data_IF_678247849548
#
_entry.id   IF_678247849548
#
_cell.length_a   1.000
_cell.length_b   1.000
_cell.length_c   1.000
_cell.angle_alpha   90.00
_cell.angle_beta   90.00
_cell.angle_gamma   90.00
#
_symmetry.space_group_name_H-M   'P 1'
#
loop_
_entity.id
_entity.type
_entity.pdbx_description
1 polymer ?
#
# COMPACT_ATOMS: atom_id res chain seq x y z
N UNK A 1 -22.07 -26.19 7.12
CA UNK A 1 -20.96 -25.86 8.79
C UNK A 1 -21.08 -24.21 7.79
N UNK A 2 -21.25 -23.55 8.90
CA UNK A 2 -21.71 -21.80 8.43
C UNK A 2 -20.35 -21.12 8.45
N UNK A 3 -20.56 -20.40 7.39
CA UNK A 3 -19.39 -19.55 7.00
C UNK A 3 -20.00 -18.00 7.75
N UNK A 4 -19.62 -18.01 8.75
CA UNK A 4 -19.98 -16.55 9.01
C UNK A 4 -19.03 -15.71 7.93
N UNK A 5 -19.56 -14.72 6.80
CA UNK A 5 -18.30 -13.58 6.38
C UNK A 5 -18.31 -12.64 7.10
N UNK A 6 -17.41 -12.45 8.06
CA UNK A 6 -17.62 -11.18 9.06
C UNK A 6 -16.98 -10.10 8.04
N UNK A 7 -17.96 -9.62 7.27
CA UNK A 7 -18.31 -8.57 6.73
C UNK A 7 -17.76 -7.01 7.96
N UNK A 8 -16.88 -6.61 8.08
CA UNK A 8 -15.98 -5.29 8.45
C UNK A 8 -16.17 -4.70 7.88
N UNK A 9 -17.35 -3.85 8.08
CA UNK A 9 -17.45 -2.44 7.36
C UNK A 9 -16.17 -1.43 7.52
N UNK A 10 -15.34 -1.25 6.59
CA UNK A 10 -14.36 -0.63 6.75
C UNK A 10 -14.97 0.78 6.64
N UNK A 11 -14.94 1.98 7.62
CA UNK A 11 -15.61 3.04 7.27
C UNK A 11 -13.50 3.94 7.08
N UNK A 12 -13.32 4.78 5.97
CA UNK A 12 -12.67 5.27 5.59
C UNK A 12 -10.69 5.29 5.57
N UNK A 13 -10.27 4.12 5.12
CA UNK A 13 -9.10 3.39 4.65
C UNK A 13 -8.87 3.08 3.68
N UNK A 14 -7.96 3.34 2.70
CA UNK A 14 -6.97 2.98 1.63
C UNK A 14 -7.24 1.94 1.60
N UNK A 15 -7.63 0.86 0.46
CA UNK A 15 -7.38 -0.80 0.47
C UNK A 15 -6.41 -0.92 -0.41
N UNK A 16 -5.28 -1.48 -0.73
CA UNK A 16 -4.03 -2.08 -1.42
C UNK A 16 -4.87 -3.58 -1.27
N UNK A 17 -5.49 -4.35 -2.29
CA UNK A 17 -5.48 -5.92 -2.67
C UNK A 17 -4.79 -6.31 -3.60
N UNK A 18 -3.58 -5.66 -4.20
CA UNK A 18 -3.30 -5.75 -5.18
C UNK A 18 -4.11 -6.48 -6.48
N UNK A 19 -5.15 -6.84 -6.81
CA UNK A 19 -5.98 -7.31 -7.70
C UNK A 19 -6.01 -6.57 -8.84
N UNK A 20 -5.41 -5.58 -9.27
CA UNK A 20 -4.76 -4.78 -10.25
C UNK A 20 -3.70 -5.59 -11.13
N UNK A 21 -2.96 -6.71 -10.55
CA UNK A 21 -2.35 -6.91 -11.12
C UNK A 21 -0.54 -6.81 -11.31
N UNK A 22 -0.08 -5.60 -10.93
CA UNK A 22 0.99 -4.82 -10.66
C UNK A 22 0.31 -3.70 -9.46
N UNK A 23 1.72 -2.96 -9.54
CA UNK A 23 2.44 -1.80 -8.37
C UNK A 23 2.11 -0.72 -8.62
N UNK A 24 0.95 -0.38 -9.66
CA UNK A 24 0.53 0.85 -10.34
C UNK A 24 -0.71 1.64 -9.87
N UNK A 25 -1.12 0.82 -8.60
CA UNK A 25 -2.26 1.61 -8.09
C UNK A 25 -1.93 2.55 -7.50
N UNK A 26 -1.08 2.29 -6.42
CA UNK A 26 -0.26 3.38 -5.84
C UNK A 26 0.88 2.91 -5.66
N UNK A 27 1.95 4.56 -5.41
CA UNK A 27 3.21 4.85 -5.40
C UNK A 27 4.00 3.95 -4.54
N UNK A 28 3.96 2.74 -5.21
CA UNK A 28 4.98 1.47 -4.49
C UNK A 28 6.45 2.20 -4.89
N UNK A 29 7.19 2.00 -3.72
CA UNK A 29 9.25 1.86 -4.38
C UNK A 29 9.38 0.80 -3.89
N UNK A 30 9.93 0.21 -4.66
CA UNK A 30 10.88 -0.97 -5.27
C UNK A 30 11.99 -0.52 -4.77
N UNK A 31 12.88 -1.66 -3.90
CA UNK A 31 14.43 -1.59 -3.34
C UNK A 31 14.93 -3.07 -3.24
N UNK A 32 15.98 -3.00 -2.95
CA UNK A 32 17.06 -4.36 -2.77
C UNK A 32 17.98 -4.58 -3.65
N UNK A 33 17.81 -6.26 -3.64
CA UNK A 33 18.93 -7.25 -4.67
C UNK A 33 17.66 -7.28 -5.61
N UNK A 34 16.56 -7.47 -5.29
CA UNK A 34 15.63 -8.05 -6.38
C UNK A 34 14.19 -7.15 -6.03
N UNK A 35 13.60 -6.98 -6.81
CA UNK A 35 12.41 -6.31 -6.61
C UNK A 35 11.02 -7.07 -6.35
N UNK A 36 10.37 -7.06 -5.29
CA UNK A 36 9.13 -7.44 -5.01
C UNK A 36 8.23 -7.77 -6.61
N UNK A 37 7.24 -8.71 -6.80
CA UNK A 37 6.71 -9.18 -7.77
C UNK A 37 5.24 -9.40 -7.25
N UNK A 38 4.06 -9.52 -8.38
CA UNK A 38 2.91 -9.85 -8.01
C UNK A 38 2.85 -11.55 -8.32
N UNK A 39 2.38 -12.07 -7.10
CA UNK A 39 2.06 -13.60 -7.40
C UNK A 39 0.84 -13.88 -7.66
N UNK A 40 0.59 -15.08 -8.32
CA UNK A 40 -1.23 -15.20 -8.49
C UNK A 40 -1.39 -16.88 -7.83
N UNK A 41 -0.42 -16.89 -7.22
CA UNK A 41 0.03 -18.65 -6.98
C UNK A 41 -0.28 -18.81 -5.38
N UNK A 42 -0.51 -17.44 -4.51
CA UNK A 42 -0.93 -17.53 -3.74
C UNK A 42 -1.47 -15.98 -2.91
N UNK A 43 -2.59 -16.37 -2.31
CA UNK A 43 -3.43 -14.69 -2.04
C UNK A 43 -4.42 -15.09 -0.69
N UNK A 44 -4.12 -14.03 0.14
CA UNK A 44 -5.08 -14.26 1.28
C UNK A 44 -6.73 -13.76 0.92
N UNK A 45 -6.92 -12.77 0.13
CA UNK A 45 -7.99 -12.81 -0.44
C UNK A 45 -8.23 -12.66 -1.93
N UNK A 46 -8.74 -12.52 -2.99
CA UNK A 46 -8.92 -12.30 -4.08
C UNK A 46 -7.76 -13.50 -4.98
N UNK A 47 -7.13 -12.96 -6.25
CA UNK A 47 -5.92 -13.93 -6.90
C UNK A 47 -4.45 -13.40 -6.68
N UNK A 48 -4.40 -12.28 -6.57
CA UNK A 48 -2.95 -11.31 -6.44
C UNK A 48 -2.48 -11.08 -4.87
N UNK A 49 -1.44 -11.18 -4.96
CA UNK A 49 -0.78 -11.02 -3.50
C UNK A 49 0.67 -10.18 -3.97
N UNK A 50 1.31 -9.56 -2.93
CA UNK A 50 2.83 -9.33 -3.42
C UNK A 50 4.11 -10.26 -2.27
N UNK A 51 4.63 -10.42 -3.57
CA UNK A 51 5.83 -11.62 -2.97
C UNK A 51 7.26 -10.68 -3.03
N UNK A 52 7.88 -11.25 -1.93
CA UNK A 52 9.40 -10.79 -2.28
C UNK A 52 10.10 -11.36 -3.44
N UNK A 53 10.91 -10.62 -4.02
CA UNK A 53 12.22 -10.85 -4.32
C UNK A 53 12.88 -12.48 -4.42
N UNK A 54 13.78 -13.00 -5.23
CA UNK A 54 13.83 -14.42 -5.48
C UNK A 54 15.42 -13.76 -4.62
N UNK A 55 15.63 -13.54 -3.35
CA UNK A 55 16.98 -12.75 -3.33
C UNK A 55 18.08 -14.27 -3.16
N UNK A 56 19.07 -14.03 -2.68
CA UNK A 56 20.44 -14.79 -2.15
C UNK A 56 20.93 -14.55 -0.94
N UNK A 57 21.81 -15.37 -0.40
CA UNK A 57 22.21 -15.06 0.86
C UNK A 57 23.12 -14.05 1.23
N UNK A 58 23.13 -13.40 2.08
CA UNK A 58 23.29 -12.20 2.70
C UNK A 58 22.72 -10.97 1.55
N UNK A 59 21.37 -10.91 1.03
CA UNK A 59 20.33 -10.26 0.50
C UNK A 59 19.20 -9.90 1.48
N UNK A 60 18.71 -8.54 0.46
CA UNK A 60 17.47 -8.10 1.01
C UNK A 60 16.28 -7.30 -0.50
N UNK A 61 15.39 -7.88 0.00
CA UNK A 61 14.03 -7.42 -1.14
C UNK A 61 12.92 -6.69 -0.33
N UNK A 62 13.17 -5.10 -0.56
CA UNK A 62 12.20 -3.85 0.25
C UNK A 62 11.04 -4.14 -0.74
N UNK A 63 9.63 -3.80 -0.42
CA UNK A 63 8.63 -3.16 -0.72
C UNK A 63 8.40 -2.19 0.50
N UNK A 64 7.94 -0.80 -0.04
CA UNK A 64 7.95 0.53 0.74
C UNK A 64 7.14 1.73 -0.21
N UNK A 65 6.17 2.51 0.71
CA UNK A 65 5.63 3.81 0.46
C UNK A 65 5.12 4.37 0.99
N UNK A 66 4.90 5.49 1.25
CA UNK A 66 4.97 6.92 1.83
C UNK A 66 3.59 7.61 1.81
N UNK A 67 2.90 7.47 3.04
CA UNK A 67 1.48 7.76 2.51
C UNK A 67 1.37 8.98 3.71
N UNK A 68 0.40 10.23 3.85
CA UNK A 68 0.02 11.33 4.86
C UNK A 68 -1.19 10.41 5.21
N UNK A 69 -1.27 10.25 6.56
CA UNK A 69 -3.18 9.98 6.92
C UNK A 69 -3.31 10.96 7.71
N UNK A 70 -4.37 11.20 7.96
CA UNK A 70 -5.08 12.63 8.21
C UNK A 70 -5.36 12.96 9.71
N UNK A 71 -5.66 11.28 10.24
CA UNK A 71 -6.15 10.99 11.61
C UNK A 71 -4.89 9.75 12.32
N UNK A 72 -5.05 9.53 13.77
CA UNK A 72 -4.41 8.64 14.07
C UNK A 72 -5.02 6.95 13.61
N UNK A 73 -4.52 6.49 13.62
CA UNK A 73 -5.37 4.98 12.82
C UNK A 73 -4.63 4.04 12.99
N UNK A 74 -4.98 2.88 12.24
CA UNK A 74 -3.92 1.78 12.16
C UNK A 74 -3.68 1.59 10.88
N UNK A 75 -2.67 0.78 10.39
CA UNK A 75 -2.13 0.10 9.61
C UNK A 75 -2.35 -1.44 9.66
N UNK A 76 -3.09 -2.47 8.62
CA UNK A 76 -3.20 -3.85 9.11
C UNK A 76 -3.17 -3.98 7.20
N UNK A 77 -2.27 -5.36 7.52
CA UNK A 77 -2.30 -6.03 6.19
C UNK A 77 -1.94 -8.07 6.51
N UNK A 78 -2.68 -9.01 5.75
CA UNK A 78 -2.26 -10.03 5.90
C UNK A 78 -0.70 -10.15 5.13
N UNK A 79 0.20 -11.28 6.16
CA UNK A 79 1.22 -11.81 5.66
C UNK A 79 1.13 -13.58 5.32
N UNK A 80 1.92 -14.00 4.53
CA UNK A 80 2.64 -15.21 4.82
C UNK A 80 4.20 -15.27 4.97
N UNK A 81 4.71 -16.13 5.32
CA UNK A 81 6.21 -16.44 5.50
C UNK A 81 6.28 -18.16 5.46
N UNK A 82 7.28 -18.30 4.67
CA UNK A 82 7.98 -19.36 4.31
C UNK A 82 9.08 -19.33 3.88
N UNK A 83 10.30 -19.26 4.85
CA UNK A 83 11.70 -19.51 4.95
C UNK A 83 12.18 -20.25 6.37
N UNK A 84 13.36 -19.78 6.14
CA UNK A 84 14.49 -20.53 7.22
C UNK A 84 13.73 -20.24 8.73
N UNK A 85 13.44 -21.34 9.73
CA UNK A 85 12.55 -21.05 10.80
C UNK A 85 13.88 -19.87 11.87
N UNK A 86 13.47 -19.60 12.73
CA UNK A 86 14.39 -18.97 14.09
C UNK A 86 15.01 -20.09 14.68
N UNK A 87 16.11 -20.04 15.09
CA UNK A 87 17.46 -20.84 15.68
C UNK A 87 16.25 -21.24 16.95
N UNK A 88 16.82 -22.06 17.45
CA UNK A 88 16.54 -22.96 19.30
C UNK A 88 17.13 -22.23 19.78
N UNK A 89 17.64 -21.35 19.92
CA UNK A 89 18.60 -20.44 21.11
C UNK A 89 17.95 -19.00 20.63
N UNK A 90 16.97 -18.71 21.59
CA UNK A 90 16.30 -17.62 21.30
C UNK A 90 16.81 -16.24 20.81
N UNK A 91 15.86 -15.58 19.62
CA UNK A 91 15.90 -14.30 19.44
C UNK A 91 16.61 -14.45 17.54
N UNK A 92 17.61 -15.30 17.40
CA UNK A 92 18.32 -15.52 16.24
C UNK A 92 17.69 -15.48 15.31
N UNK A 93 16.64 -14.61 14.45
CA UNK A 93 16.26 -14.45 12.93
C UNK A 93 17.25 -14.81 12.03
N UNK A 94 17.10 -15.70 10.94
CA UNK A 94 18.47 -16.35 9.96
C UNK A 94 17.32 -15.34 8.42
N UNK A 95 16.49 -15.94 8.10
CA UNK A 95 15.92 -15.04 7.01
C UNK A 95 14.31 -15.22 7.64
N UNK A 96 14.01 -13.41 7.44
CA UNK A 96 12.39 -12.90 7.89
C UNK A 96 12.20 -11.84 7.06
N UNK A 97 11.06 -11.63 7.58
CA UNK A 97 10.53 -10.70 7.09
C UNK A 97 10.21 -9.56 8.16
N UNK A 98 10.64 -8.05 8.01
CA UNK A 98 10.39 -7.05 9.04
C UNK A 98 9.21 -6.06 8.51
N UNK A 99 8.95 -5.27 9.59
CA UNK A 99 7.77 -4.45 8.92
C UNK A 99 8.22 -3.56 9.95
N UNK A 100 8.60 -2.06 9.17
CA UNK A 100 8.47 -0.74 9.79
C UNK A 100 7.53 -0.06 9.45
N UNK A 101 7.95 1.33 10.22
CA UNK A 101 7.10 2.20 10.62
C UNK A 101 7.94 3.63 10.45
N UNK A 102 8.08 4.13 9.16
CA UNK A 102 9.66 5.60 9.48
C UNK A 102 10.76 5.07 10.06
N UNK A 103 11.25 4.02 9.39
CA UNK A 103 12.41 3.39 9.45
C UNK A 103 12.74 2.25 10.78
N UNK A 104 11.80 2.53 11.51
CA UNK A 104 11.64 1.76 13.02
C UNK A 104 10.90 0.27 12.66
N UNK A 105 11.59 -0.47 13.38
CA UNK A 105 11.11 -2.33 12.88
C UNK A 105 9.96 -1.97 14.28
N UNK A 106 8.76 -2.49 13.54
CA UNK A 106 7.66 -3.13 14.13
C UNK A 106 7.52 -4.18 14.78
N UNK A 107 7.81 -5.25 13.80
CA UNK A 107 7.56 -6.34 14.39
C UNK A 107 8.63 -7.73 13.15
N UNK A 108 8.60 -8.57 13.46
CA UNK A 108 9.68 -9.14 12.65
C UNK A 108 8.95 -11.12 12.75
N UNK A 109 8.88 -11.47 11.09
CA UNK A 109 8.59 -13.17 11.30
C UNK A 109 9.60 -13.80 10.49
N UNK A 110 9.70 -15.01 10.80
CA UNK A 110 10.56 -16.15 10.17
C UNK A 110 9.55 -17.49 10.57
N UNK A 111 10.52 -18.43 9.21
CA UNK A 111 9.78 -19.56 9.26
C UNK A 111 8.77 -20.10 8.49
N UNK A 112 7.78 -20.73 9.02
CA UNK A 112 6.68 -21.32 7.99
C UNK A 112 5.35 -20.62 9.02
N UNK A 113 4.79 -19.43 8.27
CA UNK A 113 3.21 -18.79 8.80
C UNK A 113 2.51 -19.08 7.80
N UNK A 114 1.48 -19.15 8.16
CA UNK A 114 0.42 -19.34 7.28
C UNK A 114 -0.40 -17.78 7.30
N UNK A 115 -1.47 -17.70 5.88
CA UNK A 115 -1.92 -16.15 6.05
C UNK A 115 -2.41 -16.16 7.31
N UNK A 116 -1.90 -14.71 8.41
CA UNK A 116 -2.38 -14.21 9.32
C UNK A 116 -2.31 -12.82 8.84
N UNK A 117 -3.12 -11.89 10.12
CA UNK A 117 -2.95 -10.96 9.59
C UNK A 117 -1.87 -9.91 10.70
N UNK A 118 -1.49 -8.84 10.48
CA UNK A 118 -0.47 -7.63 11.83
C UNK A 118 -1.35 -6.37 10.89
N UNK A 119 -1.16 -5.81 12.77
CA UNK A 119 -1.75 -4.44 12.84
C UNK A 119 -1.04 -3.67 13.97
N UNK A 120 -1.17 -2.55 13.62
CA UNK A 120 -0.17 -1.30 14.01
C UNK A 120 -0.85 -0.20 14.40
N UNK A 121 -1.05 0.38 15.42
CA UNK A 121 -1.28 1.98 15.61
C UNK A 121 -0.05 2.73 14.56
N UNK A 122 -0.54 3.81 14.36
CA UNK A 122 0.45 5.29 13.89
C UNK A 122 -0.53 6.20 13.98
N UNK A 123 0.01 7.60 13.81
CA UNK A 123 -0.14 8.61 14.35
C UNK A 123 -0.32 9.60 13.03
N UNK A 124 -1.61 10.37 13.54
CA UNK A 124 -1.62 11.55 12.02
C UNK A 124 -0.08 11.94 11.45
N UNK A 125 0.03 12.25 10.27
CA UNK A 125 1.09 12.78 9.53
C UNK A 125 1.54 11.75 8.47
N UNK A 126 2.71 12.04 7.93
CA UNK A 126 3.47 11.43 6.32
C UNK A 126 4.11 10.23 7.19
N UNK A 127 4.21 8.91 7.14
CA UNK A 127 4.56 7.55 7.54
C UNK A 127 5.01 6.95 6.01
N UNK A 128 6.26 6.49 6.54
CA UNK A 128 6.87 5.71 5.28
C UNK A 128 6.82 3.94 6.42
N UNK A 129 5.94 3.57 5.29
CA UNK A 129 5.81 1.48 5.93
C UNK A 129 6.84 1.18 4.65
N UNK A 130 7.33 0.38 5.28
CA UNK A 130 8.51 -0.94 4.56
C UNK A 130 8.20 -2.35 4.91
N UNK A 131 8.29 -3.23 3.78
CA UNK A 131 8.00 -4.57 4.44
C UNK A 131 9.38 -4.97 3.70
N UNK A 132 10.31 -5.76 4.54
CA UNK A 132 11.86 -6.52 3.75
C UNK A 132 12.19 -7.69 4.60
N UNK A 133 12.12 -8.06 3.45
CA UNK A 133 12.41 -9.65 3.24
C UNK A 133 14.16 -9.39 3.40
N UNK A 134 14.53 -10.47 4.54
CA UNK A 134 16.22 -10.17 4.44
C UNK A 134 16.56 -12.12 4.44
N UNK A 135 17.65 -12.39 4.19
CA UNK A 135 18.34 -13.45 3.96
C UNK A 135 19.74 -13.54 4.93
N UNK A 136 20.02 -14.61 5.65
CA UNK A 136 21.54 -14.68 6.51
C UNK A 136 22.67 -15.16 5.23
N UNK A 137 23.30 -15.58 5.03
CA UNK A 137 24.64 -16.42 4.30
C UNK A 137 24.26 -18.12 4.33
N UNK A 138 22.92 -18.55 5.23
CA UNK A 138 23.06 -20.28 5.60
C UNK A 138 22.06 -20.76 4.84
N UNK A 139 21.07 -21.53 5.76
CA UNK A 139 20.10 -22.52 4.92
C UNK A 139 18.78 -22.02 4.32
N UNK A 140 17.92 -22.92 3.01
CA UNK A 140 17.69 -22.31 2.11
C UNK A 140 16.39 -23.32 2.93
N UNK A 141 15.35 -22.89 3.46
CA UNK A 141 14.34 -23.76 3.80
C UNK A 141 12.69 -23.27 3.36
N UNK A 142 12.07 -23.87 2.94
CA UNK A 142 10.39 -23.37 2.82
C UNK A 142 10.39 -23.34 1.56
N UNK A 143 9.37 -21.86 0.78
CA UNK A 143 9.40 -21.43 -0.12
C UNK A 143 10.89 -20.65 -0.40
N UNK A 144 11.53 -20.26 0.48
CA UNK A 144 12.40 -19.48 -0.04
C UNK A 144 11.77 -17.72 0.28
N UNK A 145 10.33 -17.54 0.58
CA UNK A 145 9.87 -16.17 -0.17
C UNK A 145 8.94 -15.72 1.15
N UNK A 146 8.37 -14.50 1.09
CA UNK A 146 7.14 -14.21 2.13
C UNK A 146 6.36 -13.38 1.10
N UNK A 147 5.25 -13.26 1.38
CA UNK A 147 4.36 -12.75 1.19
C UNK A 147 3.36 -11.12 1.94
N UNK A 148 2.77 -10.55 1.39
CA UNK A 148 1.97 -9.01 1.77
C UNK A 148 0.79 -9.02 1.16
N UNK A 149 -0.55 -9.33 1.68
CA UNK A 149 -2.00 -8.73 0.79
C UNK A 149 -2.96 -7.64 1.72
N UNK A 150 -3.61 -7.80 0.83
CA UNK A 150 -4.61 -7.17 1.92
C UNK A 150 -4.52 -5.80 2.83
N UNK A 151 -3.86 -4.89 1.90
CA UNK A 151 -3.43 -3.88 3.17
C UNK A 151 -4.31 -2.77 3.51
N UNK A 152 -5.06 -2.68 4.64
CA UNK A 152 -5.72 -1.54 4.57
C UNK A 152 -4.85 -0.12 5.57
N UNK A 153 -4.50 1.19 4.97
CA UNK A 153 -4.03 2.08 5.27
C UNK A 153 -5.17 2.57 6.22
N UNK A 154 -4.56 3.36 7.37
CA UNK A 154 -5.66 4.20 7.64
C UNK A 154 -6.16 5.43 7.25
N UNK A 155 -7.17 6.71 7.33
CA UNK A 155 -7.30 7.51 7.10
C UNK A 155 -6.57 8.15 6.17
N UNK A 156 -6.02 7.75 5.13
CA UNK A 156 -5.69 8.53 3.79
C UNK A 156 -5.22 9.78 3.35
N UNK A 157 -5.73 11.12 3.28
CA UNK A 157 -5.30 11.36 2.11
C UNK A 157 -4.75 10.82 1.04
N UNK A 158 -6.07 10.06 0.46
CA UNK A 158 -5.58 9.66 -1.10
C UNK A 158 -5.57 10.80 -1.76
N UNK A 159 -4.43 10.84 -2.72
CA UNK A 159 -4.16 11.90 -3.61
C UNK A 159 -4.96 11.50 -4.98
N UNK A 160 -6.09 11.16 -5.19
CA UNK A 160 -6.97 10.16 -5.92
C UNK A 160 -7.25 11.51 -7.21
N UNK A 161 -6.41 11.36 -7.98
CA UNK A 161 -6.19 12.40 -9.42
C UNK A 161 -7.78 12.65 -9.48
N UNK A 162 -7.65 13.79 -9.18
CA UNK A 162 -9.12 14.63 -9.47
C UNK A 162 -9.94 14.43 -8.28
N UNK A 163 -9.68 14.04 -6.90
CA UNK A 163 -10.62 14.60 -5.79
C UNK A 163 -9.72 15.71 -5.23
N UNK A 164 -10.97 16.87 -5.61
CA UNK A 164 -10.44 18.73 -5.01
C UNK A 164 -10.75 18.65 -4.00
N UNK A 165 -11.33 17.74 -3.29
CA UNK A 165 -11.95 17.93 -1.56
C UNK A 165 -11.39 17.12 -1.09
N UNK A 166 -10.74 15.96 -1.07
CA UNK A 166 -9.83 14.99 -0.45
C UNK A 166 -10.82 13.80 0.70
N UNK A 167 -12.19 13.89 0.13
CA UNK A 167 -13.06 12.59 0.72
C UNK A 167 -13.07 11.84 -0.33
N UNK A 168 -12.25 11.00 -0.81
CA UNK A 168 -11.99 9.97 -1.28
C UNK A 168 -13.00 9.39 -2.36
N UNK A 169 -13.56 10.54 -2.98
CA UNK A 169 -14.61 9.65 -4.04
C UNK A 169 -14.60 11.25 -5.27
N UNK A 170 -14.47 10.33 -6.28
CA UNK A 170 -14.71 11.37 -7.55
C UNK A 170 -16.34 10.80 -7.67
N UNK A 171 -16.33 12.46 -7.70
CA UNK A 171 -17.97 12.77 -8.01
C UNK A 171 -17.84 14.87 -8.37
N UNK A 172 -19.47 14.92 -8.66
CA UNK A 172 -19.64 16.43 -9.31
C UNK A 172 -19.08 17.51 -7.91
N UNK A 173 -18.64 17.20 -6.70
CA UNK A 173 -18.39 18.18 -6.03
C UNK A 173 -16.97 18.78 -5.88
N UNK A 174 -15.91 17.38 -6.87
CA UNK A 174 -14.69 17.94 -7.08
C UNK A 174 -14.75 18.73 -8.62
N UNK A 175 -15.64 18.65 -9.62
CA UNK A 175 -15.69 19.44 -10.36
C UNK A 175 -15.52 20.85 -9.73
N UNK A 176 -16.74 21.15 -8.79
CA UNK A 176 -17.25 22.28 -8.21
C UNK A 176 -16.25 23.30 -7.65
N UNK A 177 -15.39 22.73 -7.11
CA UNK A 177 -13.90 22.97 -6.23
C UNK A 177 -13.06 23.31 -7.42
N UNK A 178 -12.96 22.01 -8.31
CA UNK A 178 -11.95 22.52 -8.99
C UNK A 178 -12.22 23.96 -10.17
N UNK A 179 -13.60 23.87 -10.75
CA UNK A 179 -14.01 25.21 -11.36
C UNK A 179 -13.86 26.75 -9.91
N UNK A 180 -13.96 26.58 -8.98
CA UNK A 180 -13.77 27.48 -8.32
C UNK A 180 -12.14 27.67 -7.74
N UNK A 181 -11.91 26.60 -7.85
CA UNK A 181 -10.06 27.03 -7.76
C UNK A 181 -9.30 27.80 -8.73
N UNK A 182 -9.67 27.93 -10.05
CA UNK A 182 -9.37 27.92 -11.43
C UNK A 182 -9.98 29.71 -11.72
N UNK A 183 -10.91 29.56 -11.37
CA UNK A 183 -11.96 31.37 -11.36
C UNK A 183 -11.36 32.02 -10.30
N UNK A 184 -11.11 31.92 -8.99
CA UNK A 184 -10.45 32.66 -8.12
C UNK A 184 -9.16 32.82 -7.99
N UNK A 185 -8.37 31.38 -8.76
CA UNK A 185 -6.98 31.53 -8.53
C UNK A 185 -6.49 31.13 -6.99
N UNK A 186 -7.49 30.44 -6.19
CA UNK A 186 -7.01 30.40 -4.66
C UNK A 186 -7.18 28.76 -4.64
N UNK A 187 -5.80 28.40 -4.76
CA UNK A 187 -5.56 26.44 -3.98
C UNK A 187 -4.46 26.33 -3.58
N UNK A 188 -4.21 25.53 -2.80
CA UNK A 188 -2.71 25.26 -2.40
C UNK A 188 -1.71 24.11 -3.26
N UNK A 189 -0.92 23.31 -2.86
CA UNK A 189 -0.39 22.73 -3.59
C UNK A 189 -0.73 22.01 -3.34
N UNK A 190 -1.45 21.02 -2.72
CA UNK A 190 -2.10 19.86 -2.32
C UNK A 190 -3.39 19.64 -3.65
N UNK A 191 -4.30 20.93 -3.45
CA UNK A 191 -5.10 21.10 -5.16
C UNK A 191 -4.35 20.99 -5.94
N UNK A 192 -3.12 21.84 -6.41
CA UNK A 192 -2.78 21.92 -8.12
C UNK A 192 -2.04 19.83 -8.25
N UNK A 193 -1.63 19.64 -6.74
CA UNK A 193 -1.23 18.31 -7.33
C UNK A 193 -1.99 17.19 -7.89
N UNK A 194 -3.43 17.28 -7.60
CA UNK A 194 -4.61 16.45 -7.58
C UNK A 194 -5.66 16.69 -9.01
N UNK A 195 -5.15 18.51 -8.82
CA UNK A 195 -5.75 18.76 -10.31
C UNK A 195 -5.56 19.16 -11.46
N UNK A 196 -4.05 18.84 -11.69
CA UNK A 196 -3.40 18.76 -13.27
C UNK A 196 -3.27 18.01 -13.07
N UNK A 197 -4.69 17.22 -14.14
CA UNK A 197 -4.74 15.77 -14.98
C UNK A 197 -4.12 15.83 -15.94
N UNK A 198 -3.60 16.72 -16.52
CA UNK A 198 -3.27 16.65 -17.84
C UNK A 198 -1.25 16.68 -18.19
N UNK A 199 -0.93 17.43 -16.65
CA UNK A 199 0.52 17.13 -15.96
C UNK A 199 1.05 18.47 -16.91
N UNK A 200 0.75 19.47 -17.71
CA UNK A 200 1.38 21.02 -17.99
C UNK A 200 1.44 21.99 -17.31
N UNK A 201 1.28 21.46 -15.95
CA UNK A 201 1.71 22.71 -15.07
C UNK A 201 0.72 23.99 -15.12
N UNK A 202 -0.33 24.08 -15.58
CA UNK A 202 -1.60 24.96 -15.38
C UNK A 202 -3.19 24.69 -15.30
N UNK A 203 -3.61 24.65 -14.02
CA UNK A 203 -4.86 24.32 -13.95
C UNK A 203 -5.67 25.13 -14.76
N UNK A 204 -6.45 24.47 -15.59
CA UNK A 204 -7.37 24.95 -16.72
C UNK A 204 -8.86 24.22 -17.08
N UNK A 205 -9.53 25.05 -17.85
CA UNK A 205 -11.12 24.53 -18.53
C UNK A 205 -10.31 22.86 -19.13
N UNK A 206 -8.75 22.45 -19.33
CA UNK A 206 -8.39 21.13 -19.55
C UNK A 206 -9.04 20.27 -18.97
N UNK A 207 -8.78 20.51 -17.84
CA UNK A 207 -8.60 19.84 -16.79
C UNK A 207 -9.96 19.31 -15.50
N UNK A 208 -10.76 20.46 -15.91
CA UNK A 208 -12.20 20.44 -15.73
C UNK A 208 -12.70 18.87 -16.63
N UNK A 209 -12.25 18.68 -18.12
CA UNK A 209 -12.86 18.07 -19.05
C UNK A 209 -12.16 16.77 -18.47
N UNK A 210 -11.34 16.76 -18.20
CA UNK A 210 -10.33 15.38 -17.66
C UNK A 210 -10.97 14.63 -16.54
N UNK A 211 -11.37 15.65 -15.71
CA UNK A 211 -11.92 15.49 -14.60
C UNK A 211 -13.44 14.29 -14.74
N UNK A 212 -14.54 15.36 -15.71
CA UNK A 212 -15.52 15.35 -15.37
C UNK A 212 -15.80 13.65 -16.48
N UNK A 213 -14.55 13.52 -17.36
CA UNK A 213 -14.58 12.19 -17.86
C UNK A 213 -14.12 10.81 -17.22
N UNK A 214 -12.89 11.60 -15.93
CA UNK A 214 -12.75 10.08 -15.09
C UNK A 214 -14.29 9.76 -14.19
N UNK A 215 -14.73 10.90 -13.61
CA UNK A 215 -16.07 10.45 -12.89
C UNK A 215 -16.92 9.31 -14.01
N UNK A 216 -17.01 9.77 -15.30
CA UNK A 216 -18.12 9.16 -15.43
C UNK A 216 -17.55 7.63 -16.40
N UNK A 217 -16.47 7.41 -16.13
CA UNK A 217 -15.54 6.17 -16.58
C UNK A 217 -15.56 5.58 -15.42
N UNK A 218 -15.60 5.94 -14.04
CA UNK A 218 -15.82 5.32 -12.55
C UNK A 218 -17.02 4.93 -12.08
N UNK A 219 -18.08 5.51 -12.85
CA UNK A 219 -19.77 5.29 -12.84
C UNK A 219 -20.07 3.92 -13.71
N UNK A 220 -19.23 3.92 -14.34
CA UNK A 220 -19.58 2.29 -15.23
C UNK A 220 -19.11 0.91 -14.58
#
# INVERSE_FOLDING_TARGET
MDRTCLVTIFTNGTLEDFESGNFNSIPWELSGNTDWTIDSSESAEGVYSARSGNIGSNQSSQLSISIESTDPGTISFYKKISCESTGSVTGNYYDFLSFYIDGIEQDKWAGEIAWSAANFDITSGEHTFSWEYSKDSGVVEGEDAVWIDFIIFPNTLTNLSGDTNFDGELNILDVVILISAILYQEFDDAVFNVSDLNGDGELNVVDIVLLVNLILESSL
#
